data_IF_819533520561
#
_entry.id   IF_819533520561
#
_cell.length_a   1.000
_cell.length_b   1.000
_cell.length_c   1.000
_cell.angle_alpha   90.00
_cell.angle_beta   90.00
_cell.angle_gamma   90.00
#
_symmetry.space_group_name_H-M   'P 1'
#
loop_
_entity.id
_entity.type
_entity.pdbx_description
1 polymer ?
#
# COMPACT_ATOMS: atom_id res chain seq x y z
N UNK A 1 -17.56 -4.74 5.88
CA UNK A 1 -17.11 -3.63 4.55
C UNK A 1 -16.12 -4.83 3.60
N UNK A 2 -15.99 -4.23 2.76
CA UNK A 2 -14.64 -4.33 2.06
C UNK A 2 -13.81 -4.03 2.78
N UNK A 3 -13.51 -2.80 2.89
CA UNK A 3 -12.67 -2.34 3.70
C UNK A 3 -11.78 -3.29 4.70
N UNK A 4 -13.06 -3.80 5.69
CA UNK A 4 -12.43 -4.36 6.81
C UNK A 4 -12.15 -5.84 6.52
N UNK A 5 -11.82 -6.49 5.44
CA UNK A 5 -11.52 -7.61 4.65
C UNK A 5 -10.03 -7.09 4.46
N UNK A 6 -9.95 -6.18 3.54
CA UNK A 6 -8.66 -5.82 3.29
C UNK A 6 -7.91 -5.67 4.48
N UNK A 7 -7.92 -4.64 5.29
CA UNK A 7 -7.59 -4.70 6.73
C UNK A 7 -6.99 -5.95 6.99
N UNK A 8 -8.05 -6.82 7.71
CA UNK A 8 -7.43 -7.92 7.99
C UNK A 8 -7.19 -9.18 7.52
N UNK A 9 -7.05 -8.98 6.24
CA UNK A 9 -5.99 -9.45 5.05
C UNK A 9 -4.50 -9.01 5.21
N UNK A 10 -4.36 -7.62 5.14
CA UNK A 10 -3.27 -7.25 5.42
C UNK A 10 -2.26 -7.42 6.71
N UNK A 11 -3.67 -7.36 8.10
CA UNK A 11 -2.76 -7.54 9.15
C UNK A 11 -2.11 -9.40 9.38
N UNK A 12 -2.41 -10.56 8.63
CA UNK A 12 -2.01 -11.95 8.11
C UNK A 12 -0.81 -11.58 7.82
N UNK A 13 -0.63 -10.46 7.25
CA UNK A 13 0.97 -10.44 6.24
C UNK A 13 2.11 -9.88 7.38
N UNK A 14 1.66 -9.15 8.44
CA UNK A 14 2.84 -8.55 9.49
C UNK A 14 3.75 -9.75 10.12
N UNK A 15 5.29 -8.97 9.69
CA UNK A 15 6.46 -9.68 9.71
C UNK A 15 6.67 -10.71 8.72
N UNK A 16 6.33 -10.67 7.25
CA UNK A 16 6.71 -11.34 6.24
C UNK A 16 7.45 -10.52 5.82
N UNK A 17 9.17 -11.03 5.69
CA UNK A 17 10.26 -11.13 5.46
C UNK A 17 10.90 -11.44 4.27
N UNK A 18 12.12 -10.13 3.47
CA UNK A 18 12.15 -10.47 1.99
C UNK A 18 13.24 -11.18 2.35
N UNK A 19 13.82 -11.68 1.50
CA UNK A 19 15.33 -11.88 1.28
C UNK A 19 16.35 -10.71 0.67
N UNK A 20 16.72 -10.00 1.68
CA UNK A 20 17.43 -8.96 1.52
C UNK A 20 18.74 -9.13 0.50
N UNK A 21 19.23 -7.57 -0.74
CA UNK A 21 17.50 -6.65 -0.97
C UNK A 21 17.13 -7.44 -1.83
N UNK A 22 15.15 -7.13 -1.52
CA UNK A 22 14.37 -7.00 -3.11
C UNK A 22 15.25 -8.70 -3.81
N UNK A 23 15.59 -9.83 -2.62
CA UNK A 23 16.18 -11.14 -3.50
C UNK A 23 14.80 -12.36 -3.49
N UNK A 24 13.74 -11.77 -2.85
CA UNK A 24 12.39 -12.53 -2.71
C UNK A 24 11.96 -13.04 -1.26
N UNK A 25 11.36 -13.72 -0.74
CA UNK A 25 10.82 -13.77 -0.16
C UNK A 25 11.18 -15.26 1.07
N UNK A 26 10.95 -14.73 2.40
CA UNK A 26 11.44 -16.06 3.00
C UNK A 26 10.86 -17.01 3.28
N UNK A 27 9.11 -16.46 3.27
CA UNK A 27 7.66 -17.70 3.17
C UNK A 27 7.38 -17.58 1.55
N UNK A 28 7.75 -18.85 1.47
CA UNK A 28 7.33 -19.42 0.08
C UNK A 28 5.75 -19.10 -0.19
N UNK A 29 4.64 -19.18 0.73
CA UNK A 29 3.54 -19.00 0.08
C UNK A 29 3.31 -17.48 -0.34
N UNK A 30 3.71 -16.29 0.36
CA UNK A 30 3.67 -14.92 0.34
C UNK A 30 4.49 -14.91 -0.99
N UNK A 31 6.13 -15.27 -1.07
CA UNK A 31 6.37 -15.21 -2.00
C UNK A 31 5.50 -15.74 -3.74
N UNK A 32 5.18 -16.74 -3.52
CA UNK A 32 3.92 -17.06 -4.63
C UNK A 32 2.57 -16.07 -5.04
N UNK A 33 2.20 -15.12 -4.04
CA UNK A 33 1.27 -14.28 -3.91
C UNK A 33 2.17 -12.72 -4.48
N UNK A 34 3.31 -12.04 -4.08
CA UNK A 34 3.92 -11.19 -4.53
C UNK A 34 4.02 -11.42 -6.00
N UNK A 35 4.66 -12.53 -6.24
CA UNK A 35 4.86 -12.95 -7.67
C UNK A 35 3.93 -12.65 -8.63
N UNK A 36 2.42 -13.49 -8.45
CA UNK A 36 1.50 -12.88 -9.45
C UNK A 36 1.12 -11.36 -9.46
N UNK A 37 1.63 -10.58 -9.02
CA UNK A 37 1.31 -8.99 -9.22
C UNK A 37 2.34 -8.83 -10.31
N UNK A 38 3.09 -9.37 -10.78
CA UNK A 38 3.76 -9.07 -12.13
C UNK A 38 5.76 -8.65 -10.84
N UNK A 39 5.26 -9.11 -9.79
CA UNK A 39 6.78 -8.54 -9.04
C UNK A 39 8.12 -9.10 -9.34
N UNK A 40 9.00 -8.15 -9.83
CA UNK A 40 10.51 -8.77 -10.42
C UNK A 40 11.32 -9.09 -9.22
N UNK A 41 12.41 -10.20 -8.74
CA UNK A 41 13.40 -9.76 -8.01
C UNK A 41 14.37 -8.37 -8.65
N UNK A 42 14.76 -8.09 -7.56
CA UNK A 42 16.02 -6.53 -7.56
C UNK A 42 14.41 -5.44 -7.20
N UNK A 43 13.28 -5.90 -8.08
CA UNK A 43 12.66 -4.80 -7.19
C UNK A 43 11.76 -4.29 -6.07
N UNK A 44 11.33 -3.14 -6.03
CA UNK A 44 11.06 -2.42 -4.78
C UNK A 44 9.38 -2.93 -4.70
N UNK A 45 8.70 -3.53 -3.41
CA UNK A 45 7.50 -4.46 -3.11
C UNK A 45 6.56 -3.91 -2.75
N UNK A 46 6.29 -2.49 -1.97
CA UNK A 46 5.51 -1.95 -1.38
C UNK A 46 4.00 -1.84 -2.12
N UNK A 47 3.91 -1.77 -3.47
CA UNK A 47 2.95 -1.71 -4.28
C UNK A 47 2.43 -2.83 -4.22
N UNK A 48 3.47 -4.27 -4.52
CA UNK A 48 3.04 -5.61 -4.85
C UNK A 48 2.05 -5.69 -3.60
N UNK A 49 3.15 -5.43 -2.43
CA UNK A 49 1.84 -6.04 -1.10
C UNK A 49 0.80 -5.55 -1.23
N UNK A 50 0.78 -4.15 -1.17
CA UNK A 50 -1.15 -3.30 -1.44
C UNK A 50 -1.77 -4.27 -2.53
N UNK A 51 -1.42 -4.48 -3.63
CA UNK A 51 -2.10 -5.32 -4.61
C UNK A 51 -2.63 -6.38 -4.47
N UNK A 52 -1.56 -7.32 -3.40
CA UNK A 52 -1.88 -8.52 -2.78
C UNK A 52 -3.08 -8.72 -1.69
N UNK A 53 -3.12 -7.91 -1.03
CA UNK A 53 -4.38 -7.72 0.01
C UNK A 53 -5.62 -7.04 -0.59
N UNK A 54 -5.35 -6.13 -1.54
CA UNK A 54 -6.56 -5.84 -2.54
C UNK A 54 -7.30 -7.12 -3.13
N UNK A 55 -6.54 -7.82 -3.77
CA UNK A 55 -6.70 -8.87 -4.92
C UNK A 55 -7.68 -10.24 -3.95
N UNK A 56 -6.91 -10.48 -2.96
CA UNK A 56 -7.00 -11.38 -1.78
C UNK A 56 -8.66 -11.49 -1.44
N UNK A 57 -8.99 -9.50 -1.11
CA UNK A 57 -10.46 -9.04 -0.80
C UNK A 57 -10.89 -9.00 -1.97
N UNK A 58 -10.88 -8.49 -2.69
CA UNK A 58 -11.42 -8.39 -3.87
C UNK A 58 -11.87 -10.14 -5.21
N UNK A 59 -11.37 -10.98 -4.19
CA UNK A 59 -11.36 -12.37 -4.95
C UNK A 59 -13.28 -12.77 -4.87
N UNK A 60 -13.83 -12.71 -4.26
CA UNK A 60 -15.44 -13.03 -4.84
C UNK A 60 -16.10 -12.06 -5.08
N UNK A 61 -15.45 -10.73 -5.35
CA UNK A 61 -16.69 -9.96 -6.65
C UNK A 61 -14.95 -9.87 -7.90
N UNK A 62 -15.49 -10.93 -8.78
CA UNK A 62 -14.88 -10.71 -10.31
C UNK A 62 -14.65 -9.46 -10.82
N UNK A 63 -15.80 -9.12 -11.27
CA UNK A 63 -16.23 -7.83 -11.76
C UNK A 63 -15.33 -6.78 -11.39
N UNK A 64 -15.33 -6.05 -10.06
CA UNK A 64 -14.84 -5.05 -9.25
C UNK A 64 -13.29 -5.45 -9.35
N UNK A 65 -12.64 -6.97 -9.07
CA UNK A 65 -11.16 -7.24 -9.39
C UNK A 65 -10.44 -6.89 -10.68
N UNK A 66 -11.08 -7.32 -11.60
CA UNK A 66 -10.63 -7.17 -13.15
C UNK A 66 -10.76 -5.95 -13.05
N UNK A 67 -11.61 -4.95 -12.55
CA UNK A 67 -11.57 -2.98 -12.83
C UNK A 67 -10.20 -3.27 -12.11
N UNK A 68 -10.39 -3.39 -11.16
CA UNK A 68 -9.01 -2.77 -9.98
C UNK A 68 -7.61 -3.08 -10.58
N UNK A 69 -7.84 -3.95 -10.89
CA UNK A 69 -5.97 -4.97 -11.82
C UNK A 69 -5.88 -4.35 -12.96
N UNK A 70 -6.74 -4.12 -13.98
CA UNK A 70 -6.21 -2.57 -15.00
C UNK A 70 -5.69 -1.07 -14.59
N UNK A 71 -6.03 -1.22 -13.55
CA UNK A 71 -5.52 0.16 -12.91
C UNK A 71 -4.15 0.10 -11.53
N UNK A 72 -4.14 -1.18 -11.17
CA UNK A 72 -2.97 -1.33 -10.57
C UNK A 72 -1.30 -1.32 -11.57
N UNK A 73 -0.44 -0.67 -10.42
CA UNK A 73 0.85 -0.84 -10.91
C UNK A 73 1.92 -0.80 -9.62
N UNK A 74 3.34 -1.44 -10.04
CA UNK A 74 3.88 -1.79 -9.49
C UNK A 74 4.77 -0.32 -9.19
N UNK A 75 4.50 0.61 -9.77
CA UNK A 75 5.03 2.49 -9.25
C UNK A 75 3.68 2.85 -8.40
N UNK A 76 3.98 3.12 -7.33
CA UNK A 76 2.89 3.63 -6.73
C UNK A 76 2.61 4.87 -6.98
N UNK A 77 3.49 6.15 -7.57
CA UNK A 77 2.68 6.91 -8.16
C UNK A 77 1.76 6.79 -9.42
N UNK A 78 1.98 6.11 -9.95
CA UNK A 78 1.30 5.72 -10.94
C UNK A 78 0.51 5.13 -11.14
N UNK A 79 0.09 3.91 -10.14
CA UNK A 79 -1.11 3.15 -9.42
C UNK A 79 -2.05 4.28 -8.95
N UNK A 80 -1.47 5.32 -7.87
CA UNK A 80 -1.98 6.72 -7.48
C UNK A 80 -3.12 7.57 -8.75
N UNK A 81 -2.28 7.74 -9.82
CA UNK A 81 -2.78 8.07 -11.21
C UNK A 81 -3.53 7.64 -12.04
N UNK A 82 -3.62 6.25 -12.08
CA UNK A 82 -4.66 5.35 -12.96
C UNK A 82 -5.44 5.72 -12.09
N UNK A 83 -5.77 4.97 -10.72
CA UNK A 83 -6.82 4.81 -9.99
C UNK A 83 -7.62 6.61 -9.73
N UNK A 84 -6.63 7.80 -9.76
CA UNK A 84 -7.79 8.85 -10.26
C UNK A 84 -8.06 9.52 -11.42
N UNK A 85 -7.51 8.67 -12.15
CA UNK A 85 -8.12 9.30 -13.80
C UNK A 85 -9.09 7.99 -13.85
N UNK A 86 -9.39 7.06 -13.60
CA UNK A 86 -10.65 5.98 -13.32
C UNK A 86 -12.11 7.07 -12.82
N UNK A 87 -12.78 7.27 -13.53
CA UNK A 87 -14.16 8.21 -13.70
C UNK A 87 -15.03 7.46 -12.65
N UNK A 88 -14.91 5.82 -11.93
CA UNK A 88 -15.53 5.10 -11.22
C UNK A 88 -15.15 5.01 -9.51
N UNK A 89 -13.53 4.83 -9.74
CA UNK A 89 -12.72 4.66 -8.63
C UNK A 89 -12.83 5.84 -7.69
N UNK A 90 -13.49 5.76 -6.83
CA UNK A 90 -13.31 6.97 -5.31
C UNK A 90 -11.77 7.20 -5.17
N UNK A 91 -11.29 8.50 -4.83
CA UNK A 91 -10.09 9.05 -4.24
C UNK A 91 -10.11 10.56 -3.85
N UNK A 92 -9.07 10.42 -2.80
CA UNK A 92 -9.57 11.49 -1.73
C UNK A 92 -7.82 11.97 -1.19
N UNK A 93 -7.68 13.17 -1.35
CA UNK A 93 -6.43 13.73 -0.64
C UNK A 93 -6.22 13.52 0.84
N UNK A 94 -7.40 13.57 1.17
CA UNK A 94 -7.19 13.96 2.74
C UNK A 94 -8.36 13.09 3.59
N UNK A 95 -9.35 11.96 2.95
CA UNK A 95 -10.07 11.49 3.83
C UNK A 95 -9.58 10.10 4.11
N UNK A 96 -8.40 9.39 5.37
CA UNK A 96 -8.25 7.97 5.32
C UNK A 96 -9.69 6.88 5.15
N UNK A 97 -9.65 6.21 4.99
CA UNK A 97 -10.42 4.92 5.43
C UNK A 97 -9.77 3.72 5.41
N UNK A 98 -10.57 2.87 5.93
CA UNK A 98 -9.95 1.42 6.30
C UNK A 98 -10.17 1.06 5.12
N UNK A 99 -9.19 -0.34 4.79
CA UNK A 99 -9.30 -0.55 3.47
C UNK A 99 -8.41 0.26 2.33
N UNK A 100 -8.12 1.25 2.63
CA UNK A 100 -7.46 2.47 1.30
C UNK A 100 -6.54 2.09 1.49
N UNK A 101 -5.95 2.32 0.10
CA UNK A 101 -4.46 2.19 -0.48
C UNK A 101 -3.92 3.42 0.03
N UNK A 102 -3.17 4.07 0.54
CA UNK A 102 -1.99 5.64 1.07
C UNK A 102 -1.07 5.50 -0.21
N UNK A 103 -1.16 6.50 -0.88
CA UNK A 103 0.46 6.91 -1.77
C UNK A 103 1.01 7.92 -1.49
N UNK A 104 1.84 7.67 -0.74
CA UNK A 104 3.19 8.91 -0.76
C UNK A 104 3.79 9.20 -1.75
N UNK A 105 4.80 10.43 -2.06
CA UNK A 105 5.73 10.86 -2.68
C UNK A 105 6.98 10.74 -1.86
N UNK A 106 8.10 10.37 -2.27
CA UNK A 106 9.12 10.76 -1.56
C UNK A 106 9.88 12.10 -2.00
N UNK A 107 10.57 12.89 -0.76
CA UNK A 107 10.32 14.00 -1.33
C UNK A 107 10.09 14.96 -2.27
N UNK A 108 11.11 15.84 -3.23
CA UNK A 108 10.32 16.14 -3.94
C UNK A 108 10.26 15.47 -5.41
N UNK A 109 10.11 13.90 -5.51
CA UNK A 109 10.92 13.45 -6.36
C UNK A 109 9.10 13.40 -6.88
N UNK A 110 9.25 12.73 -8.65
CA UNK A 110 7.48 13.01 -9.14
C UNK A 110 7.21 11.88 -9.87
N UNK A 111 8.56 10.68 -9.11
CA UNK A 111 8.88 8.95 -10.14
C UNK A 111 9.08 8.14 -9.04
N UNK A 112 9.06 8.67 -7.95
CA UNK A 112 9.44 7.20 -6.57
C UNK A 112 8.36 7.89 -5.51
N UNK A 113 8.33 7.24 -4.77
CA UNK A 113 7.57 6.97 -3.90
C UNK A 113 7.71 6.04 -2.77
N UNK A 114 6.41 5.74 -2.14
CA UNK A 114 5.52 4.79 -1.21
C UNK A 114 4.27 4.61 -1.15
N UNK A 115 3.68 3.31 -0.95
CA UNK A 115 2.22 2.61 -0.82
C UNK A 115 2.22 2.04 0.11
N UNK A 116 0.97 2.03 1.11
CA UNK A 116 0.62 1.52 2.13
C UNK A 116 -0.66 0.89 2.11
N UNK A 117 -1.64 -0.12 2.52
CA UNK A 117 -2.61 0.09 3.30
C UNK A 117 -3.26 0.06 4.76
N UNK A 118 -4.39 1.53 4.53
CA UNK A 118 -4.78 1.90 5.69
C UNK A 118 -5.79 0.56 6.76
N UNK A 119 -5.31 0.36 7.37
CA UNK A 119 -5.76 -0.51 7.94
C UNK A 119 -6.52 0.10 9.55
N UNK A 120 -6.76 1.16 10.04
CA UNK A 120 -7.44 1.59 10.90
C UNK A 120 -7.59 3.49 11.18
N UNK A 121 -8.31 4.19 11.28
CA UNK A 121 -8.51 5.19 11.72
C UNK A 121 -9.18 5.84 12.92
N UNK A 122 -8.10 6.49 13.37
CA UNK A 122 -8.68 6.92 14.57
C UNK A 122 -9.42 7.94 14.77
N UNK A 123 -9.93 8.52 16.11
CA UNK A 123 -11.38 9.01 16.15
C UNK A 123 -11.13 10.66 16.16
N UNK A 124 -9.85 11.17 15.53
CA UNK A 124 -9.60 12.65 14.76
C UNK A 124 -9.60 12.45 13.80
N UNK A 125 -10.01 11.56 12.93
CA UNK A 125 -10.08 11.42 11.17
C UNK A 125 -9.11 11.66 10.66
N UNK A 126 -8.02 11.95 11.14
CA UNK A 126 -6.94 12.60 10.82
C UNK A 126 -5.71 11.48 10.66
N UNK A 127 -5.42 11.09 11.89
CA UNK A 127 -4.40 10.21 11.75
C UNK A 127 -5.12 8.79 11.91
N UNK A 128 -4.02 7.81 11.22
CA UNK A 128 -4.28 6.49 10.74
C UNK A 128 -3.48 5.88 10.80
N UNK A 129 -3.58 4.15 10.89
CA UNK A 129 -2.61 3.22 10.87
C UNK A 129 -3.03 2.51 9.33
N UNK A 130 -1.32 2.15 8.60
CA UNK A 130 -0.93 1.53 7.79
C UNK A 130 -0.35 0.26 8.39
N UNK A 131 -0.74 -1.15 7.18
CA UNK A 131 0.28 -1.77 6.95
C UNK A 131 1.04 -2.06 5.22
N UNK A 132 2.81 -2.19 5.69
CA UNK A 132 3.39 -1.55 4.58
C UNK A 132 4.24 -2.57 4.23
N UNK A 133 4.51 -3.11 2.69
CA UNK A 133 5.04 -4.10 2.58
C UNK A 133 6.43 -2.97 2.29
N UNK A 134 8.07 -3.52 2.05
CA UNK A 134 9.28 -3.25 1.87
C UNK A 134 9.33 -1.57 2.76
N UNK A 135 9.55 -1.87 3.91
CA UNK A 135 9.35 -1.16 5.31
C UNK A 135 10.50 -1.73 5.94
N UNK A 136 11.15 -0.92 7.59
CA UNK A 136 11.31 -1.21 8.54
C UNK A 136 10.19 -1.11 9.48
N UNK A 137 10.37 -1.61 10.52
CA UNK A 137 9.86 -1.49 12.09
C UNK A 137 9.46 -0.54 12.45
N UNK A 138 8.32 0.18 13.11
CA UNK A 138 7.94 1.59 13.16
C UNK A 138 9.38 1.88 14.29
N UNK A 139 9.34 3.07 14.43
CA UNK A 139 10.47 3.62 15.59
C UNK A 139 12.15 3.66 15.01
N UNK A 140 12.55 2.00 13.89
CA UNK A 140 13.21 2.19 13.98
C UNK A 140 14.53 3.58 12.68
N UNK A 141 15.25 3.37 13.24
CA UNK A 141 16.75 4.40 12.75
C UNK A 141 16.59 3.95 11.24
N UNK A 142 16.83 4.82 10.59
CA UNK A 142 16.94 3.84 9.11
C UNK A 142 15.90 4.76 7.80
N UNK A 143 16.16 4.18 6.57
CA UNK A 143 15.54 4.45 5.57
C UNK A 143 13.78 3.68 5.92
N UNK A 144 13.00 4.70 5.95
CA UNK A 144 11.76 3.76 6.06
C UNK A 144 10.70 3.16 4.57
N UNK A 145 11.94 3.60 3.09
CA UNK A 145 11.78 3.06 2.28
C UNK A 145 12.60 1.96 2.02
N UNK A 146 12.54 0.97 1.17
CA UNK A 146 13.11 -0.25 0.76
C UNK A 146 13.87 -1.11 2.10
N UNK A 147 12.86 -1.18 2.93
CA UNK A 147 12.87 -2.47 4.43
C UNK A 147 12.65 -3.53 4.11
N UNK A 148 13.08 -4.76 4.59
CA UNK A 148 13.01 -6.07 4.83
C UNK A 148 11.66 -6.45 5.18
N UNK A 149 10.74 -5.53 5.64
CA UNK A 149 9.66 -6.65 6.54
C UNK A 149 8.25 -5.51 6.01
N UNK A 150 7.35 -6.62 6.29
CA UNK A 150 6.24 -5.73 5.99
C UNK A 150 5.52 -5.76 7.77
N UNK A 151 5.36 -4.30 8.18
CA UNK A 151 5.16 -3.71 8.95
C UNK A 151 3.79 -2.51 9.30
N UNK A 152 4.03 -2.23 10.34
CA UNK A 152 2.89 -1.20 10.70
C UNK A 152 3.35 0.00 11.09
N UNK A 153 2.68 1.10 10.69
CA UNK A 153 3.19 2.54 11.00
C UNK A 153 1.96 3.59 11.11
N UNK A 154 2.14 4.52 11.33
CA UNK A 154 0.97 5.48 12.08
C UNK A 154 1.66 6.63 10.90
N UNK A 155 0.47 7.26 10.31
CA UNK A 155 0.60 8.12 9.82
C UNK A 155 -0.44 9.49 9.72
N UNK A 156 -0.67 10.63 9.58
CA UNK A 156 -1.32 12.05 10.10
C UNK A 156 -1.65 12.75 8.80
N UNK A 157 -2.43 12.81 8.32
CA UNK A 157 -3.00 13.68 6.97
C UNK A 157 -2.39 14.87 7.39
N UNK A 158 -1.98 16.44 6.37
CA UNK A 158 -2.05 17.35 6.68
C UNK A 158 -0.76 17.81 6.91
N UNK A 159 0.37 16.50 7.17
CA UNK A 159 1.36 17.25 6.96
C UNK A 159 2.10 17.87 6.44
N UNK A 160 2.82 19.18 6.43
CA UNK A 160 3.68 19.91 6.10
C UNK A 160 4.47 19.20 5.26
N UNK A 161 4.53 19.71 4.04
CA UNK A 161 5.61 18.81 2.65
C UNK A 161 7.04 18.93 3.40
N UNK A 162 7.52 17.82 3.74
CA UNK A 162 8.68 17.13 3.72
C UNK A 162 10.24 17.09 2.03
N UNK A 163 10.71 17.75 2.32
CA UNK A 163 11.77 17.36 1.21
C UNK A 163 12.77 16.21 1.04
N UNK A 164 12.60 15.08 2.01
CA UNK A 164 13.34 14.06 2.57
C UNK A 164 12.69 13.13 3.07
N UNK A 165 11.50 13.14 3.16
CA UNK A 165 10.37 12.30 3.90
C UNK A 165 9.08 11.44 3.14
N UNK A 166 8.72 10.77 3.36
CA UNK A 166 7.18 10.67 2.50
C UNK A 166 5.62 11.61 3.02
N UNK A 167 5.74 12.13 1.67
CA UNK A 167 4.42 13.33 1.43
C UNK A 167 2.95 12.51 0.94
N UNK A 168 2.18 12.21 1.90
CA UNK A 168 0.88 11.84 1.23
C UNK A 168 0.14 12.54 0.11
N UNK A 169 -0.13 11.82 -0.94
CA UNK A 169 -0.52 12.48 -2.49
C UNK A 169 -1.80 11.84 -1.98
N UNK A 170 -2.30 11.07 -1.91
CA UNK A 170 -4.02 10.31 -2.05
C UNK A 170 -4.04 9.17 -1.37
N UNK A 171 -4.98 8.80 -0.87
CA UNK A 171 -5.75 7.45 -0.72
C UNK A 171 -6.54 7.23 -1.83
N UNK A 172 -6.81 5.65 -2.03
CA UNK A 172 -7.46 4.99 -3.21
C UNK A 172 -8.71 4.36 -2.20
N UNK A 173 -9.66 4.47 -1.85
CA UNK A 173 -10.62 4.47 -1.49
C UNK A 173 -11.51 2.73 -1.84
N UNK A 174 -11.52 1.60 -0.97
CA UNK A 174 -11.96 0.61 -1.93
C UNK A 174 -13.67 0.61 -1.91
N UNK A 175 -13.86 0.29 -2.96
CA UNK A 175 -15.79 0.33 -3.37
C UNK A 175 -16.44 -1.17 -2.74
N UNK A 176 -17.09 -0.65 -2.34
CA UNK A 176 -18.14 -1.89 -1.61
C UNK A 176 -18.88 -2.70 -3.14
N UNK A 177 -19.18 -4.11 -2.83
CA UNK A 177 -19.67 -4.60 -3.71
C UNK A 177 -21.22 -4.70 -3.67
#
# INVERSE_FOLDING_TARGET
MIGDQIAAIARTFVGQEEIQPNAGFKDPAYAAKIKTTGWQTGSPWCAAAAIVDWTEAYAPYPALAAHAHKLYSLNSQEMGRNFHADPVWPTSTSVPKVGAIAIFGDGDSTVTGHTAVVVDVLPDNVTYHTIEGNTIPAGNPGNQREGYIVAQHTHVVGQPHSVTGLNLIRFIHPMEP
#
